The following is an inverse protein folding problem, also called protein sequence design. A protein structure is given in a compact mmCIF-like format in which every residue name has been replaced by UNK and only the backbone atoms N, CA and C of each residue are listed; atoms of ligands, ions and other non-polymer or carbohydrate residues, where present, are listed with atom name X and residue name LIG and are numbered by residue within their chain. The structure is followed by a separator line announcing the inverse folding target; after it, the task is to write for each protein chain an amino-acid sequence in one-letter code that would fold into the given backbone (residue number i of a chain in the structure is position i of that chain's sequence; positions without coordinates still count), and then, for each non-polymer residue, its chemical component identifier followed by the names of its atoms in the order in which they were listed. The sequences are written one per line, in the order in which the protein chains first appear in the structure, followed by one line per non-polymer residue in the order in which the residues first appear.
data_IF_791200732282
#
_entry.id   IF_791200732282
#
_cell.length_a   1.000
_cell.length_b   1.000
_cell.length_c   1.000
_cell.angle_alpha   90.00
_cell.angle_beta   90.00
_cell.angle_gamma   90.00
#
_symmetry.space_group_name_H-M   'P 1'
#
loop_
_entity.id
_entity.type
_entity.pdbx_description
1 polymer ?
#
# COMPACT_ATOMS: atom_id res chain seq x y z
N UNK A 1 0.41 3.08 1.71
CA UNK A 1 0.02 3.78 1.15
C UNK A 1 0.32 3.16 -0.35
N UNK A 2 -0.63 3.13 -0.82
CA UNK A 2 -0.70 2.55 -2.59
C UNK A 2 -0.96 3.38 -3.27
N UNK A 3 0.45 4.29 -4.33
CA UNK A 3 0.22 5.19 -5.18
C UNK A 3 -0.41 4.37 -6.59
N UNK A 4 -1.04 5.54 -7.29
CA UNK A 4 -1.10 4.94 -8.74
C UNK A 4 -0.27 6.08 -9.39
N UNK A 5 -0.06 5.37 -10.53
CA UNK A 5 0.22 6.85 -11.91
C UNK A 5 -1.09 6.76 -12.21
N UNK A 6 -1.69 8.04 -12.06
CA UNK A 6 -3.07 8.61 -13.18
C UNK A 6 -2.58 9.09 -14.25
N UNK A 7 -3.55 8.80 -14.94
CA UNK A 7 -3.37 9.30 -16.80
C UNK A 7 -2.81 10.46 -16.91
N UNK A 8 -1.70 10.94 -17.71
CA UNK A 8 -1.16 11.64 -19.16
C UNK A 8 -1.63 12.62 -19.05
N UNK A 9 -2.55 13.70 -18.85
CA UNK A 9 -3.23 14.84 -18.62
C UNK A 9 -2.34 16.29 -18.35
N UNK A 10 -1.60 15.86 -17.42
CA UNK A 10 -0.36 16.91 -16.79
C UNK A 10 0.41 16.37 -16.57
N UNK A 11 1.32 15.46 -17.60
CA UNK A 11 2.74 15.44 -17.42
C UNK A 11 3.81 16.50 -17.36
N UNK A 12 3.54 17.65 -18.10
CA UNK A 12 4.38 18.93 -17.85
C UNK A 12 4.23 19.67 -16.98
N UNK A 13 3.61 19.42 -15.86
CA UNK A 13 3.97 19.98 -14.61
C UNK A 13 5.06 19.92 -13.97
N UNK A 14 5.80 20.72 -13.58
CA UNK A 14 7.29 20.29 -12.68
C UNK A 14 6.60 20.05 -11.01
N UNK A 15 5.62 20.05 -10.49
CA UNK A 15 5.36 19.80 -9.31
C UNK A 15 4.91 17.85 -9.79
N UNK A 16 4.14 17.51 -10.30
CA UNK A 16 3.88 16.23 -10.77
C UNK A 16 4.98 15.40 -11.28
N UNK A 17 5.80 15.42 -11.64
CA UNK A 17 6.91 15.34 -12.08
C UNK A 17 8.14 14.64 -10.75
N UNK A 18 7.60 15.73 -9.57
CA UNK A 18 8.78 16.20 -8.62
C UNK A 18 7.77 14.34 -7.57
N UNK A 19 6.54 14.87 -7.71
CA UNK A 19 5.76 13.63 -6.59
C UNK A 19 5.91 12.50 -6.97
N UNK A 20 5.60 11.82 -8.69
CA UNK A 20 6.36 10.97 -8.97
C UNK A 20 7.49 10.49 -8.69
N UNK A 21 8.91 11.22 -8.81
CA UNK A 21 9.97 10.83 -8.48
C UNK A 21 9.98 10.35 -6.93
N UNK A 22 9.29 10.98 -5.98
CA UNK A 22 9.51 10.83 -4.74
C UNK A 22 8.49 9.65 -4.26
N UNK A 23 7.66 9.60 -5.14
CA UNK A 23 7.22 8.24 -4.85
C UNK A 23 8.07 6.66 -5.00
N UNK A 24 8.70 6.77 -6.35
CA UNK A 24 9.70 6.21 -6.71
C UNK A 24 10.60 5.99 -5.77
N UNK A 25 10.94 6.81 -5.61
CA UNK A 25 12.43 6.78 -4.08
C UNK A 25 11.98 6.31 -3.16
N UNK A 26 10.78 6.42 -2.51
CA UNK A 26 10.05 6.12 -0.84
C UNK A 26 9.57 4.54 -1.39
N UNK A 27 8.78 4.21 -2.22
CA UNK A 27 8.32 2.93 -2.73
C UNK A 27 9.27 1.66 -1.91
N UNK A 28 8.43 0.77 -1.52
CA UNK A 28 9.34 -0.48 -0.77
C UNK A 28 8.71 -1.85 -1.80
N UNK A 29 7.51 -1.16 -2.59
CA UNK A 29 7.55 -2.41 -4.10
C UNK A 29 7.18 -1.50 -4.93
N UNK A 30 6.89 -1.64 -6.37
CA UNK A 30 6.70 -1.11 -7.40
C UNK A 30 6.19 -2.19 -8.63
N UNK A 31 5.09 -2.14 -8.99
CA UNK A 31 4.62 -2.72 -10.43
C UNK A 31 4.25 -1.96 -11.26
N UNK A 32 5.53 -3.18 -12.20
CA UNK A 32 5.51 -2.37 -13.58
C UNK A 32 5.11 -3.03 -14.93
N UNK A 33 4.11 -2.28 -15.27
CA UNK A 33 3.48 -2.60 -16.47
C UNK A 33 4.05 -2.51 -17.86
N UNK A 34 5.00 -3.46 -18.45
CA UNK A 34 5.85 -3.29 -19.19
C UNK A 34 5.16 -3.47 -20.73
N UNK A 35 5.06 -2.41 -21.61
CA UNK A 35 4.15 -2.33 -23.00
C UNK A 35 4.83 -1.02 -23.38
N UNK A 36 4.26 -1.03 -25.18
CA UNK A 36 5.09 -0.23 -26.24
C UNK A 36 4.79 0.85 -25.22
N UNK A 37 3.68 1.28 -25.21
CA UNK A 37 4.14 2.89 -24.44
C UNK A 37 4.91 3.24 -23.13
N UNK A 38 4.87 2.52 -22.19
CA UNK A 38 5.85 2.29 -20.89
C UNK A 38 7.20 2.67 -21.46
N UNK A 39 7.61 1.80 -22.74
CA UNK A 39 9.23 1.88 -23.11
C UNK A 39 9.39 3.05 -24.27
N UNK A 40 8.16 3.40 -24.66
CA UNK A 40 8.29 5.26 -25.72
C UNK A 40 8.03 6.25 -24.57
N UNK A 41 7.72 6.06 -23.36
CA UNK A 41 7.73 7.05 -22.45
C UNK A 41 8.91 7.56 -21.68
N UNK A 42 9.20 8.72 -21.47
CA UNK A 42 10.78 8.86 -21.17
C UNK A 42 10.82 8.99 -19.52
N UNK A 43 9.44 9.47 -19.46
CA UNK A 43 8.91 9.33 -17.39
C UNK A 43 8.82 8.12 -17.09
N UNK A 44 8.68 6.90 -17.80
CA UNK A 44 8.38 5.82 -17.37
C UNK A 44 9.98 5.16 -17.49
N UNK A 45 10.85 5.42 -18.35
CA UNK A 45 12.02 4.92 -18.71
C UNK A 45 12.73 5.46 -17.18
N UNK A 46 12.44 6.94 -16.76
CA UNK A 46 13.34 7.60 -15.83
C UNK A 46 13.23 6.66 -14.34
N UNK A 47 11.74 6.47 -14.38
CA UNK A 47 11.40 5.38 -12.83
C UNK A 47 11.63 4.50 -13.12
N UNK A 48 11.60 3.68 -14.09
CA UNK A 48 12.83 2.37 -14.44
C UNK A 48 13.91 2.56 -14.09
N UNK A 49 14.58 3.11 -14.40
CA UNK A 49 15.67 3.53 -14.12
C UNK A 49 16.09 3.76 -12.54
N UNK A 50 15.77 4.63 -12.16
CA UNK A 50 15.60 4.84 -10.78
C UNK A 50 15.46 3.65 -9.94
N UNK A 51 14.26 3.10 -10.14
CA UNK A 51 14.10 1.51 -9.76
C UNK A 51 15.00 0.46 -9.38
N UNK A 52 15.34 0.56 -10.66
CA UNK A 52 16.68 -0.66 -10.72
C UNK A 52 18.06 0.08 -10.08
N UNK A 53 18.55 1.35 -10.18
CA UNK A 53 19.25 1.43 -9.54
C UNK A 53 19.47 1.42 -7.88
N UNK A 54 18.13 2.05 -7.69
CA UNK A 54 18.00 1.46 -5.60
C UNK A 54 17.61 0.03 -5.50
N UNK A 55 17.38 -0.54 -6.57
CA UNK A 55 17.84 -2.40 -6.06
C UNK A 55 19.17 -2.86 -5.88
N UNK A 56 20.51 -1.87 -6.08
CA UNK A 56 21.46 -2.15 -6.20
C UNK A 56 22.06 -1.17 -5.31
N UNK A 57 21.81 0.14 -4.95
CA UNK A 57 22.23 1.02 -3.87
C UNK A 57 21.75 1.48 -2.76
N UNK A 58 20.75 0.66 -2.65
CA UNK A 58 19.61 1.07 -1.32
C UNK A 58 19.70 -0.21 -0.18
N UNK A 59 20.12 0.05 1.14
CA UNK A 59 20.05 -0.97 2.02
C UNK A 59 18.98 -2.03 2.72
N UNK A 60 17.50 -0.89 1.97
CA UNK A 60 16.16 -1.71 1.64
C UNK A 60 15.77 -1.66 0.66
N UNK A 61 16.55 -2.34 -0.43
CA UNK A 61 15.78 -2.75 -2.24
C UNK A 61 14.72 -2.56 -2.49
N UNK A 62 13.65 -1.80 -3.04
CA UNK A 62 12.15 -1.71 -3.65
C UNK A 62 12.35 -3.09 -4.14
N UNK A 63 11.17 -4.04 -4.01
CA UNK A 63 10.50 -5.23 -4.67
C UNK A 63 10.10 -4.53 -6.12
N UNK A 64 10.41 -5.30 -7.38
CA UNK A 64 9.53 -5.38 -8.32
C UNK A 64 9.33 -6.04 -8.70
N UNK A 65 8.12 -6.04 -9.29
CA UNK A 65 6.94 -6.87 -9.99
C UNK A 65 6.93 -6.61 -11.31
N UNK A 66 6.76 -7.55 -12.55
CA UNK A 66 6.95 -7.63 -13.98
C UNK A 66 5.79 -7.60 -14.33
N UNK A 67 5.09 -7.17 -15.06
CA UNK A 67 4.24 -7.50 -16.49
C UNK A 67 4.18 -7.12 -17.37
N UNK A 68 3.78 -8.04 -18.56
CA UNK A 68 3.94 -8.18 -19.67
C UNK A 68 2.85 -7.93 -20.44
N UNK A 69 2.54 -6.84 -20.43
CA UNK A 69 1.08 -6.42 -20.91
C UNK A 69 0.74 -6.54 -22.55
N UNK A 70 1.87 -5.60 -23.47
CA UNK A 70 2.20 -6.17 -25.11
C UNK A 70 3.71 -6.95 -25.43
N UNK A 71 3.53 -7.63 -26.04
CA UNK A 71 5.04 -8.21 -26.81
C UNK A 71 5.87 -7.24 -27.14
N UNK A 72 6.51 -6.79 -26.29
CA UNK A 72 7.85 -5.98 -26.11
C UNK A 72 9.67 -6.56 -25.94
N UNK A 73 10.34 -5.78 -26.41
CA UNK A 73 11.50 -6.50 -26.24
C UNK A 73 12.15 -5.84 -24.99
N UNK A 74 11.99 -6.58 -23.88
CA UNK A 74 12.77 -6.00 -22.69
C UNK A 74 14.30 -6.19 -22.51
N UNK A 75 14.55 -4.90 -22.22
CA UNK A 75 16.00 -4.23 -22.11
C UNK A 75 16.80 -5.09 -20.83
N UNK A 76 17.76 -5.46 -21.40
CA UNK A 76 18.89 -6.36 -20.16
C UNK A 76 19.22 -5.99 -19.09
N UNK A 77 18.59 -4.50 -18.75
CA UNK A 77 18.76 -4.07 -17.22
C UNK A 77 17.33 -4.98 -16.20
N UNK A 78 16.34 -5.40 -17.41
CA UNK A 78 15.56 -6.19 -16.20
C UNK A 78 15.91 -7.86 -16.10
N UNK A 79 16.74 -8.13 -16.29
CA UNK A 79 17.03 -9.76 -16.76
C UNK A 79 17.19 -10.17 -15.49
N UNK A 80 17.38 -9.65 -14.07
CA UNK A 80 17.14 -10.30 -13.17
C UNK A 80 16.06 -10.70 -12.64
N UNK A 81 15.06 -9.73 -13.21
CA UNK A 81 13.52 -9.50 -12.56
C UNK A 81 12.59 -10.74 -13.45
N UNK A 82 12.98 -10.91 -14.71
CA UNK A 82 12.57 -12.07 -15.44
C UNK A 82 11.74 -13.47 -14.81
N UNK A 83 12.53 -14.26 -13.88
CA UNK A 83 12.13 -15.32 -13.35
C UNK A 83 10.80 -15.13 -12.83
N UNK A 84 10.16 -14.08 -12.58
CA UNK A 84 9.32 -13.50 -11.61
C UNK A 84 8.20 -13.18 -12.79
N UNK A 85 8.12 -12.71 -14.08
CA UNK A 85 7.61 -11.62 -14.93
C UNK A 85 5.93 -12.30 -14.82
N UNK A 86 4.96 -12.27 -15.08
CA UNK A 86 3.20 -12.27 -15.59
C UNK A 86 3.26 -11.43 -16.75
N UNK A 87 3.57 -12.45 -17.57
CA UNK A 87 3.33 -12.26 -19.09
C UNK A 87 1.54 -12.51 -19.49
N UNK A 88 1.33 -11.54 -19.74
CA UNK A 88 -0.26 -11.52 -20.39
C UNK A 88 -0.26 -12.02 -22.21
N UNK A 89 0.60 -11.77 -22.41
CA UNK A 89 0.91 -11.70 -24.17
C UNK A 89 0.66 -13.35 -25.10
N UNK A 90 0.72 -14.45 -23.71
CA UNK A 90 1.36 -15.67 -24.64
C UNK A 90 -0.05 -16.35 -24.24
N UNK A 91 -0.49 -17.23 -24.89
CA UNK A 91 -1.68 -18.67 -25.03
C UNK A 91 -3.12 -18.04 -24.71
N UNK A 92 -3.93 -18.24 -24.13
CA UNK A 92 -5.16 -18.33 -23.98
C UNK A 92 -5.74 -16.59 -23.34
N UNK A 93 -4.58 -16.17 -22.97
CA UNK A 93 -4.28 -14.77 -21.87
C UNK A 93 -4.51 -13.64 -22.71
N UNK A 94 -3.57 -13.59 -23.84
CA UNK A 94 -3.64 -12.65 -25.05
C UNK A 94 -5.10 -12.33 -25.07
N UNK A 95 -6.03 -12.97 -25.63
CA UNK A 95 -7.24 -12.63 -26.14
C UNK A 95 -8.74 -12.44 -25.37
N UNK A 96 -7.74 -12.84 -23.61
CA UNK A 96 -8.99 -12.71 -23.04
C UNK A 96 -9.45 -11.22 -22.73
N UNK A 97 -10.21 -11.13 -21.96
CA UNK A 97 -10.69 -9.41 -21.50
C UNK A 97 -9.59 -8.96 -20.38
N UNK A 98 -9.68 -7.68 -19.71
CA UNK A 98 -8.91 -6.86 -19.27
C UNK A 98 -9.25 -7.03 -17.72
N UNK A 99 -10.69 -7.75 -17.31
CA UNK A 99 -10.80 -8.34 -15.72
C UNK A 99 -10.02 -9.73 -15.78
N UNK A 100 -9.92 -10.72 -16.70
CA UNK A 100 -9.51 -12.16 -17.06
C UNK A 100 -8.09 -11.73 -16.53
N UNK A 101 -7.20 -10.20 -17.59
CA UNK A 101 -6.22 -10.67 -17.38
C UNK A 101 -5.65 -9.74 -15.93
N UNK A 102 -6.56 -9.14 -15.19
CA UNK A 102 -6.26 -8.36 -14.10
C UNK A 102 -6.24 -9.38 -12.87
N UNK A 103 -6.99 -10.22 -12.96
CA UNK A 103 -7.69 -11.22 -12.23
C UNK A 103 -6.18 -12.50 -12.28
N UNK A 104 -5.38 -12.88 -13.22
CA UNK A 104 -3.88 -13.20 -13.11
C UNK A 104 -3.25 -12.53 -12.79
N UNK A 105 -3.25 -11.44 -12.53
CA UNK A 105 -2.21 -10.05 -12.70
C UNK A 105 -2.26 -10.45 -10.56
N UNK A 106 -3.28 -10.36 -10.41
CA UNK A 106 -3.82 -9.81 -8.59
C UNK A 106 -3.38 -11.56 -8.36
N UNK A 107 -4.10 -12.37 -8.66
CA UNK A 107 -3.35 -13.91 -8.12
C UNK A 107 -2.19 -14.13 -8.35
N UNK A 108 -1.41 -14.03 -9.46
CA UNK A 108 0.26 -13.71 -9.23
C UNK A 108 0.76 -13.02 -8.53
N UNK A 109 0.48 -11.77 -7.85
CA UNK A 109 0.68 -10.96 -7.10
C UNK A 109 -0.27 -11.55 -5.34
N UNK A 110 -0.88 -11.90 -5.54
CA UNK A 110 -1.45 -12.46 -3.87
C UNK A 110 -0.34 -13.63 -3.24
N UNK A 111 0.44 -14.77 -4.31
CA UNK A 111 0.97 -15.44 -4.12
C UNK A 111 2.36 -15.10 -3.73
N UNK A 112 2.41 -13.36 -4.37
CA UNK A 112 3.93 -12.85 -3.97
C UNK A 112 4.02 -11.85 -2.76
N UNK A 113 2.80 -11.36 -2.32
CA UNK A 113 2.65 -10.64 -0.84
C UNK A 113 2.55 -11.11 -0.06
N UNK A 114 2.05 -12.60 -0.20
CA UNK A 114 1.72 -13.39 1.12
C UNK A 114 3.31 -13.75 1.88
N UNK A 115 3.90 -13.95 0.94
CA UNK A 115 5.24 -14.34 1.19
C UNK A 115 6.04 -12.95 1.94
N UNK A 116 5.22 -11.58 1.42
CA UNK A 116 5.99 -10.69 1.89
C UNK A 116 5.25 -9.90 2.85
N UNK A 117 4.06 -10.27 3.12
CA UNK A 117 3.06 -10.08 4.13
C UNK A 117 3.31 -10.23 5.52
N UNK A 118 4.52 -12.03 5.42
CA UNK A 118 5.33 -12.37 6.98
C UNK A 118 6.19 -11.80 7.11
N UNK A 119 6.88 -10.94 6.33
CA UNK A 119 8.00 -10.05 6.08
C UNK A 119 7.77 -8.81 6.80
N UNK A 120 6.59 -8.03 6.37
CA UNK A 120 6.59 -6.96 6.12
C UNK A 120 4.96 -6.29 7.33
N UNK A 121 4.93 -7.21 8.01
CA UNK A 121 3.85 -6.46 9.51
C UNK A 121 4.96 -5.47 9.92
N UNK A 122 4.14 -4.49 9.59
CA UNK A 122 5.11 -3.57 10.62
C UNK A 122 4.98 -4.02 11.76
N UNK A 123 6.31 -3.93 12.59
CA UNK A 123 6.75 -4.08 14.23
C UNK A 123 5.49 -3.57 14.88
N UNK A 124 4.11 -4.51 15.26
CA UNK A 124 3.41 -4.03 15.81
C UNK A 124 4.17 -3.50 17.07
N UNK A 125 3.77 -2.10 17.56
CA UNK A 125 4.48 -1.17 18.85
C UNK A 125 4.28 -2.35 19.41
N UNK A 126 5.22 -1.90 20.74
CA UNK A 126 4.63 -3.58 21.82
C UNK A 126 3.43 -3.26 22.01
N UNK A 127 2.34 -3.67 22.41
CA UNK A 127 1.38 -3.35 23.32
C UNK A 127 1.11 -2.44 24.19
N UNK A 128 0.90 -1.41 24.05
CA UNK A 128 0.99 -0.31 25.74
C UNK A 128 0.83 -1.17 26.79
N UNK A 129 1.91 -1.27 28.01
CA UNK A 129 1.90 -2.38 28.61
C UNK A 129 0.64 -2.94 29.59
N UNK A 130 0.01 -4.10 29.87
CA UNK A 130 -1.04 -4.04 30.09
C UNK A 130 -1.54 -3.63 31.43
N UNK A 131 -0.25 -3.52 32.10
CA UNK A 131 -0.10 -2.62 33.26
C UNK A 131 -1.18 -1.21 33.72
N UNK A 132 -1.71 -1.09 32.25
CA UNK A 132 -2.70 0.15 32.73
C UNK A 132 -4.34 0.06 32.40
N UNK A 133 -4.27 -1.48 31.85
CA UNK A 133 -5.61 -1.71 31.27
C UNK A 133 -6.49 -2.18 32.94
N UNK A 134 -7.83 -1.88 33.02
CA UNK A 134 -8.37 -1.99 34.38
C UNK A 134 -9.62 -3.44 33.86
N UNK A 135 -10.05 -3.07 32.81
CA UNK A 135 -10.90 -3.80 32.46
C UNK A 135 -12.29 -2.93 32.91
N UNK A 136 -12.27 -1.74 33.38
CA UNK A 136 -13.62 -1.68 33.64
C UNK A 136 -14.67 -1.00 33.20
N UNK A 137 -14.26 -0.97 31.64
CA UNK A 137 -14.85 -0.66 29.91
C UNK A 137 -15.78 -2.18 30.31
N UNK A 138 -15.68 -3.19 30.29
CA UNK A 138 -16.11 -4.33 30.62
C UNK A 138 -17.36 -4.53 31.47
N UNK A 139 -17.30 -3.53 32.29
CA UNK A 139 -18.89 -3.32 33.55
C UNK A 139 -19.57 -2.26 33.44
N UNK A 140 -19.01 -1.41 32.74
CA UNK A 140 -19.80 0.06 32.36
C UNK A 140 -20.67 -0.24 31.53
N UNK A 141 -21.65 0.69 31.00
CA UNK A 141 -22.60 0.66 29.83
C UNK A 141 -21.53 2.06 29.34
N UNK A 142 -21.74 1.75 27.54
CA UNK A 142 -20.65 2.69 26.53
C UNK A 142 -21.05 4.35 26.95
N UNK A 143 -22.06 4.61 27.48
CA UNK A 143 -22.36 5.51 27.33
C UNK A 143 -21.36 6.17 29.17
N UNK A 144 -20.95 5.82 29.71
CA UNK A 144 -20.02 5.73 30.76
C UNK A 144 -18.47 5.76 30.34
N UNK A 145 -18.84 5.15 29.37
CA UNK A 145 -16.81 4.78 29.00
C UNK A 145 -15.97 6.13 28.73
N UNK A 146 -15.23 6.22 29.81
CA UNK A 146 -13.99 7.06 29.60
C UNK A 146 -13.17 7.44 28.35
N UNK A 147 -12.76 8.56 28.18
CA UNK A 147 -11.13 8.06 27.03
C UNK A 147 -10.67 6.81 26.99
N UNK A 148 -10.28 6.68 27.93
CA UNK A 148 -9.36 5.58 28.44
C UNK A 148 -10.10 4.18 28.48
N UNK A 149 -11.05 4.28 28.63
CA UNK A 149 -11.90 2.69 28.42
C UNK A 149 -12.27 2.64 26.90
N UNK A 150 -12.75 3.49 26.17
CA UNK A 150 -12.73 3.32 24.90
C UNK A 150 -11.18 3.32 23.77
N UNK A 151 -10.30 3.77 24.56
CA UNK A 151 -8.43 3.52 24.35
C UNK A 151 -8.31 1.72 24.26
N UNK A 152 -8.70 1.77 25.57
CA UNK A 152 -8.82 -0.25 26.52
C UNK A 152 -9.17 -0.76 24.98
N UNK A 153 -10.81 -0.69 24.57
CA UNK A 153 -11.04 -1.51 24.20
C UNK A 153 -10.63 -1.69 22.62
N UNK A 154 -10.13 -0.54 22.07
CA UNK A 154 -9.43 -0.28 21.12
C UNK A 154 -8.39 -1.44 20.57
N UNK A 155 -7.90 -1.47 22.01
CA UNK A 155 -6.51 -1.74 22.01
C UNK A 155 -6.43 -3.49 21.97
N UNK A 156 -8.11 -3.69 22.88
CA UNK A 156 -8.54 -4.88 22.84
C UNK A 156 -8.85 -5.63 21.51
N UNK A 157 -9.43 -4.57 20.79
CA UNK A 157 -10.06 -5.02 19.25
C UNK A 157 -8.89 -5.01 18.13
N UNK A 158 -7.49 -5.04 18.35
CA UNK A 158 -6.10 -4.59 17.96
C UNK A 158 -6.71 -3.71 16.87
N UNK A 159 -6.90 -2.66 16.69
CA UNK A 159 -7.00 -1.38 16.02
C UNK A 159 -5.39 -0.30 15.79
N UNK A 160 -5.38 -0.26 15.02
CA UNK A 160 -3.86 -0.09 14.59
C UNK A 160 -3.81 1.58 15.88
N UNK A 161 -2.51 1.42 16.44
CA UNK A 161 -2.07 2.88 16.97
C UNK A 161 -2.44 4.25 16.80
N UNK A 162 -2.04 4.54 15.83
CA UNK A 162 -2.99 5.83 14.48
C UNK A 162 -4.05 5.95 14.83
N UNK A 163 -4.97 5.32 14.57
CA UNK A 163 -6.45 5.30 15.14
C UNK A 163 -6.79 5.69 15.84
N UNK A 164 -6.32 4.79 17.43
CA UNK A 164 -6.03 5.09 18.99
C UNK A 164 -5.46 6.30 18.93
N UNK A 165 -4.65 6.29 18.70
CA UNK A 165 -4.02 8.33 19.08
C UNK A 165 -5.51 9.20 18.58
N UNK A 166 -6.09 9.29 17.40
CA UNK A 166 -6.63 10.19 16.71
C UNK A 166 -8.02 10.23 17.43
N UNK A 167 -8.28 8.76 17.97
CA UNK A 167 -9.96 9.34 19.42
C UNK A 167 -9.01 9.49 20.22
N UNK A 168 -8.17 9.27 20.70
CA UNK A 168 -7.46 10.00 22.30
C UNK A 168 -7.58 11.35 21.89
N UNK A 169 -6.77 12.29 20.98
CA UNK A 169 -6.64 13.56 20.07
C UNK A 169 -7.42 14.09 20.46
N UNK A 170 -8.77 13.37 19.68
CA UNK A 170 -9.77 13.98 19.49
C UNK A 170 -11.15 13.88 20.71
N UNK A 171 -10.68 13.21 21.71
CA UNK A 171 -11.24 13.35 23.67
C UNK A 171 -12.48 12.37 22.93
N UNK A 172 -12.52 11.52 22.14
CA UNK A 172 -13.39 10.30 21.95
C UNK A 172 -13.83 9.55 23.16
N UNK A 173 -15.23 9.72 24.02
CA UNK A 173 -15.52 9.10 24.98
C UNK A 173 -16.55 8.29 24.43
N UNK A 174 -17.22 7.36 25.01
CA UNK A 174 -18.55 6.44 24.84
C UNK A 174 -19.32 6.77 24.11
N UNK A 175 -19.84 8.62 25.04
CA UNK A 175 -20.70 9.02 24.25
C UNK A 175 -21.04 9.51 22.86
N UNK A 176 -19.36 10.17 22.98
CA UNK A 176 -19.15 10.58 21.93
C UNK A 176 -19.13 9.19 20.55
N UNK A 177 -18.54 8.19 20.95
CA UNK A 177 -19.02 6.98 20.08
C UNK A 177 -19.76 6.68 19.54
N UNK A 178 -20.96 6.81 20.21
CA UNK A 178 -22.37 6.60 19.82
C UNK A 178 -22.88 7.75 18.99
N UNK A 179 -22.22 8.54 18.79
CA UNK A 179 -22.87 9.86 18.09
C UNK A 179 -21.65 10.02 16.99
N UNK A 180 -20.60 9.37 16.55
CA UNK A 180 -20.12 9.71 15.07
C UNK A 180 -20.84 9.12 14.56
N UNK A 181 -20.33 9.74 13.06
CA UNK A 181 -21.09 9.44 11.70
C UNK A 181 -19.87 9.29 10.96
N UNK A 182 -20.08 8.64 10.24
CA UNK A 182 -19.22 8.23 8.73
C UNK A 182 -18.23 9.27 8.24
N UNK A 183 -19.18 10.41 8.08
CA UNK A 183 -18.75 12.07 7.74
C UNK A 183 -17.42 12.11 9.36
N UNK A 184 -17.66 11.88 10.29
CA UNK A 184 -17.21 12.42 11.26
C UNK A 184 -15.47 11.33 11.36
N UNK A 185 -15.95 10.27 10.82
CA UNK A 185 -14.54 9.61 10.69
C UNK A 185 -13.89 10.06 9.87
N UNK A 186 -14.13 10.09 8.44
CA UNK A 186 -13.02 10.44 7.41
C UNK A 186 -13.09 11.87 7.53
N UNK A 187 -13.33 12.99 8.65
CA UNK A 187 -13.26 14.70 8.40
C UNK A 187 -11.87 14.21 9.86
N UNK A 188 -12.11 13.74 10.62
CA UNK A 188 -11.43 13.48 11.93
C UNK A 188 -10.62 12.52 12.40
N UNK A 189 -10.62 11.37 12.16
CA UNK A 189 -10.29 9.83 12.51
C UNK A 189 -9.46 9.24 11.69
#
# INVERSE_FOLDING_TARGET
DIWFDKDEKTIDSPTWFTQRLEAVEKCRAAILILSDSYFQSTMSLYEGKVLLERTVSASKPPQLFLVMYSPTDIPPQYAPFLDGIVDLTSGKIAKSSLAEKSSMVVGSLSVFLEKLSTAMVPALPPLVSETEFTGQYKKTKLRQWTVNDVQEWLAGMRVREFFCQAFAENGIDGFLLMALTEQDMVSFL
#
